data_IF_586445561274
#
_entry.id   IF_586445561274
#
_cell.length_a   1.000
_cell.length_b   1.000
_cell.length_c   1.000
_cell.angle_alpha   90.00
_cell.angle_beta   90.00
_cell.angle_gamma   90.00
#
_symmetry.space_group_name_H-M   'P 1'
#
loop_
_entity.id
_entity.type
_entity.pdbx_description
1 polymer ?
#
# COMPACT_ATOMS: atom_id res chain seq x y z
N UNK A 1 -7.17 -30.61 -29.29
CA UNK A 1 -7.28 -28.85 -28.92
C UNK A 1 -8.52 -29.35 -27.80
N UNK A 2 -8.08 -29.65 -26.46
CA UNK A 2 -8.65 -29.67 -25.17
C UNK A 2 -7.83 -29.26 -24.47
N UNK A 3 -6.63 -28.24 -24.27
CA UNK A 3 -5.59 -27.88 -22.78
C UNK A 3 -5.69 -26.17 -23.43
N UNK A 4 -6.35 -25.77 -24.59
CA UNK A 4 -6.38 -24.23 -24.51
C UNK A 4 -7.44 -23.54 -23.67
N UNK A 5 -8.65 -24.24 -23.74
CA UNK A 5 -9.77 -23.67 -22.56
C UNK A 5 -9.45 -23.92 -21.29
N UNK A 6 -8.64 -24.83 -20.55
CA UNK A 6 -8.23 -24.42 -19.19
C UNK A 6 -7.30 -23.32 -18.90
N UNK A 7 -6.58 -22.79 -19.90
CA UNK A 7 -5.41 -21.87 -19.69
C UNK A 7 -6.23 -20.45 -19.27
N UNK A 8 -7.79 -20.20 -19.78
CA UNK A 8 -8.95 -19.04 -19.98
C UNK A 8 -8.99 -18.35 -18.39
N UNK A 9 -9.45 -19.32 -17.76
CA UNK A 9 -10.29 -19.17 -16.21
C UNK A 9 -9.35 -18.54 -15.09
N UNK A 10 -7.98 -18.62 -15.16
CA UNK A 10 -7.45 -18.60 -14.28
C UNK A 10 -7.27 -16.19 -14.07
N UNK A 11 -7.01 -16.01 -15.02
CA UNK A 11 -6.69 -14.23 -15.10
C UNK A 11 -7.69 -13.37 -14.48
N UNK A 12 -8.79 -13.90 -13.96
CA UNK A 12 -9.77 -12.55 -13.51
C UNK A 12 -9.94 -12.66 -12.31
N UNK A 13 -9.08 -12.71 -11.42
CA UNK A 13 -9.33 -12.09 -9.62
C UNK A 13 -8.28 -11.20 -9.12
N UNK A 14 -8.82 -10.10 -10.21
CA UNK A 14 -8.65 -8.63 -9.73
C UNK A 14 -9.16 -8.22 -8.98
N UNK A 15 -9.64 -8.31 -7.69
CA UNK A 15 -10.37 -7.90 -6.37
C UNK A 15 -10.22 -6.53 -6.74
N UNK A 16 -11.31 -5.50 -6.95
CA UNK A 16 -11.19 -4.65 -6.67
C UNK A 16 -11.37 -4.33 -5.41
N UNK A 17 -10.69 -4.78 -4.32
CA UNK A 17 -10.68 -4.54 -2.99
C UNK A 17 -10.20 -2.67 -2.30
N UNK A 18 -11.13 -2.33 -1.47
CA UNK A 18 -10.35 -0.90 -1.20
C UNK A 18 -8.83 -1.19 -0.93
N UNK A 19 -8.40 -0.01 -0.56
CA UNK A 19 -7.14 0.17 0.38
C UNK A 19 -6.92 -0.11 1.50
N UNK A 20 -8.19 -0.06 2.13
CA UNK A 20 -8.03 -0.30 3.86
C UNK A 20 -8.21 -2.20 4.05
N UNK A 21 -8.80 -2.52 3.11
CA UNK A 21 -9.12 -3.99 3.08
C UNK A 21 -7.83 -4.24 2.60
N UNK A 22 -7.28 -4.47 1.54
CA UNK A 22 -5.54 -4.69 1.41
C UNK A 22 -5.06 -4.45 2.43
N UNK A 23 -5.02 -3.65 3.24
CA UNK A 23 -3.75 -3.03 3.99
C UNK A 23 -3.71 -3.76 5.55
N UNK A 24 -4.83 -4.13 5.55
CA UNK A 24 -5.28 -5.05 6.77
C UNK A 24 -4.38 -7.04 6.06
N UNK A 25 -4.42 -7.04 5.30
CA UNK A 25 -3.69 -8.34 5.07
C UNK A 25 -1.86 -8.03 5.01
N UNK A 26 -1.33 -6.60 4.86
CA UNK A 26 0.05 -6.48 4.87
C UNK A 26 0.00 -6.48 7.01
N UNK A 27 1.23 -7.32 6.73
CA UNK A 27 1.65 -8.01 8.11
C UNK A 27 2.90 -7.05 8.10
N UNK A 28 3.54 -6.84 9.85
CA UNK A 28 5.37 -6.67 10.31
C UNK A 28 5.95 -7.81 9.44
N UNK A 29 7.05 -7.30 9.05
CA UNK A 29 8.07 -8.77 8.71
C UNK A 29 7.89 -9.25 7.20
N UNK A 30 6.49 -8.40 6.41
CA UNK A 30 6.74 -8.94 5.18
C UNK A 30 7.98 -8.26 3.97
N UNK A 31 7.89 -9.33 2.90
CA UNK A 31 8.57 -9.06 1.64
C UNK A 31 7.97 -7.69 0.86
N UNK A 32 8.53 -7.02 0.58
CA UNK A 32 8.24 -6.36 -0.95
C UNK A 32 7.44 -7.05 -1.82
N UNK A 33 8.03 -8.15 -1.88
CA UNK A 33 7.40 -9.01 -2.92
C UNK A 33 5.47 -9.40 -2.36
N UNK A 34 5.82 -9.77 -0.78
CA UNK A 34 4.01 -9.80 -0.50
C UNK A 34 3.29 -9.10 -0.33
N UNK A 35 3.82 -7.70 -0.22
CA UNK A 35 3.02 -6.28 -0.12
C UNK A 35 2.45 -6.03 -1.76
N UNK A 36 3.50 -6.53 -3.02
CA UNK A 36 3.26 -6.32 -4.14
C UNK A 36 2.17 -7.02 -4.33
N UNK A 37 2.18 -8.37 -4.04
CA UNK A 37 0.84 -9.49 -4.31
C UNK A 37 -0.54 -9.08 -3.60
N UNK A 38 -0.39 -7.95 -2.00
CA UNK A 38 -1.72 -8.11 -1.97
C UNK A 38 -1.94 -6.47 -2.19
N UNK A 39 -1.18 -5.79 -2.02
CA UNK A 39 -1.69 -4.22 -2.44
C UNK A 39 -1.27 -3.70 -4.27
N UNK A 40 -0.73 -4.20 -4.84
CA UNK A 40 0.15 -3.89 -6.21
C UNK A 40 0.94 -3.13 -6.65
N UNK A 41 1.21 -2.93 -7.88
CA UNK A 41 2.34 -1.93 -7.72
C UNK A 41 2.08 -0.34 -7.11
N UNK A 42 3.20 0.57 -6.14
CA UNK A 42 2.74 1.33 -5.64
C UNK A 42 2.48 2.49 -6.55
N UNK A 43 1.91 3.98 -6.14
CA UNK A 43 2.19 5.18 -6.81
C UNK A 43 3.44 5.72 -6.76
N UNK A 44 3.68 5.54 -5.56
CA UNK A 44 5.02 6.56 -5.21
C UNK A 44 5.59 5.81 -4.52
N UNK A 45 7.52 6.06 -4.17
CA UNK A 45 8.46 5.37 -3.86
C UNK A 45 9.92 6.13 -3.45
N UNK A 46 9.74 6.16 -2.08
CA UNK A 46 10.83 7.01 -1.94
C UNK A 46 11.63 6.51 -0.93
N UNK A 47 13.04 6.67 -0.47
CA UNK A 47 14.18 5.76 -0.45
C UNK A 47 14.97 6.76 1.06
N UNK A 48 15.36 6.44 2.28
CA UNK A 48 16.33 6.96 3.09
C UNK A 48 17.41 5.87 3.65
N UNK A 49 18.23 5.39 3.40
CA UNK A 49 19.20 4.42 3.54
C UNK A 49 18.77 2.83 3.53
N UNK A 50 18.37 2.18 4.78
CA UNK A 50 17.75 1.26 5.08
C UNK A 50 16.20 1.39 5.12
N UNK A 51 15.55 2.64 4.87
CA UNK A 51 14.53 2.67 5.03
C UNK A 51 13.96 2.84 3.41
N UNK A 52 12.93 2.59 3.54
CA UNK A 52 11.55 2.88 2.04
C UNK A 52 10.56 2.95 2.12
N UNK A 53 9.59 3.91 1.39
CA UNK A 53 8.21 4.41 1.85
C UNK A 53 8.05 3.84 0.72
N UNK A 54 6.70 3.21 1.07
CA UNK A 54 5.92 2.98 -0.35
C UNK A 54 4.34 3.52 0.05
N UNK A 55 3.81 4.31 -1.01
CA UNK A 55 2.42 5.02 -0.96
C UNK A 55 1.53 4.42 -2.07
N UNK A 56 0.59 3.75 -1.41
CA UNK A 56 -0.41 4.25 -2.37
C UNK A 56 -1.66 4.59 -2.10
N UNK A 57 -2.77 5.25 -3.24
CA UNK A 57 -3.59 6.28 -3.05
C UNK A 57 -5.14 5.55 -4.15
N UNK A 58 -6.22 5.96 -3.28
CA UNK A 58 -7.42 5.57 -4.29
C UNK A 58 -8.47 6.53 -3.76
N UNK A 59 -8.84 7.17 -4.92
CA UNK A 59 -9.82 7.71 -5.36
C UNK A 59 -11.17 7.64 -5.08
N UNK A 60 -12.16 7.94 -4.24
CA UNK A 60 -13.67 7.83 -4.04
C UNK A 60 -13.48 6.63 -2.77
N UNK A 61 -12.96 5.85 -1.92
CA UNK A 61 -12.95 5.46 -0.74
C UNK A 61 -13.56 6.07 -0.01
N UNK A 62 -14.40 7.37 -0.32
CA UNK A 62 -15.38 7.80 0.72
C UNK A 62 -16.17 9.15 -0.09
N UNK A 63 -17.05 10.04 0.17
CA UNK A 63 -17.62 11.14 0.40
C UNK A 63 -16.41 12.17 -0.01
N UNK A 64 -15.46 12.72 -1.26
CA UNK A 64 -15.05 14.02 -1.29
C UNK A 64 -13.84 13.83 -0.66
N UNK A 65 -13.08 12.59 -0.58
CA UNK A 65 -11.68 12.50 -0.50
C UNK A 65 -11.14 11.38 -1.47
N UNK A 66 -9.29 11.60 -1.63
CA UNK A 66 -8.51 10.69 -1.40
C UNK A 66 -8.25 9.60 -0.30
N UNK A 67 -7.51 8.42 -0.16
CA UNK A 67 -7.62 8.06 0.57
C UNK A 67 -5.78 7.32 0.31
N UNK A 68 -5.20 7.30 1.22
CA UNK A 68 -3.52 7.12 1.06
C UNK A 68 -2.86 6.11 1.69
N UNK A 69 -2.54 4.97 1.69
CA UNK A 69 -1.60 4.29 2.63
C UNK A 69 -0.10 4.05 2.55
N UNK A 70 0.19 4.52 2.96
CA UNK A 70 2.23 4.56 3.60
C UNK A 70 2.45 3.04 3.93
N UNK A 71 2.91 2.43 3.48
CA UNK A 71 3.75 1.15 3.97
C UNK A 71 5.34 1.75 3.92
N UNK A 72 5.94 1.18 4.99
CA UNK A 72 7.62 1.44 5.42
C UNK A 72 8.22 -0.07 5.53
N UNK A 73 9.53 -0.05 4.63
CA UNK A 73 9.94 -0.83 5.01
C UNK A 73 11.05 -0.10 5.91
N UNK A 74 12.02 -1.35 6.76
CA UNK A 74 13.17 -1.34 7.00
C UNK A 74 14.10 -2.50 6.58
N UNK A 75 15.29 -2.20 5.53
CA UNK A 75 15.92 -3.29 5.21
C UNK A 75 15.20 -4.24 4.39
N UNK A 76 14.27 -4.11 3.81
CA UNK A 76 13.38 -4.84 2.66
C UNK A 76 12.44 -5.52 2.99
N UNK A 77 11.97 -5.30 4.94
CA UNK A 77 10.88 -5.57 5.24
C UNK A 77 9.78 -4.80 5.98
N UNK A 78 8.50 -5.09 6.29
CA UNK A 78 7.59 -3.90 6.04
C UNK A 78 7.64 -3.69 7.99
N UNK A 79 8.20 -2.37 8.07
CA UNK A 79 8.37 -2.14 9.61
C UNK A 79 6.74 -1.17 10.21
N UNK A 80 5.98 -0.83 9.39
CA UNK A 80 4.32 -0.52 9.85
C UNK A 80 3.85 -0.14 8.40
N UNK A 81 2.45 0.68 8.98
CA UNK A 81 2.12 1.10 7.94
C UNK A 81 0.86 2.33 8.38
N UNK A 82 0.75 3.35 7.96
CA UNK A 82 0.30 4.51 7.94
C UNK A 82 -1.58 4.98 7.26
N UNK A 83 -1.90 5.56 7.48
CA UNK A 83 -2.68 6.51 6.13
C UNK A 83 -3.32 7.92 6.99
N UNK A 84 -3.50 8.62 5.51
CA UNK A 84 -3.82 9.65 5.66
C UNK A 84 -4.68 9.85 4.56
N UNK A 85 -5.68 11.26 4.67
CA UNK A 85 -6.61 11.61 3.60
C UNK A 85 -6.43 12.78 3.24
N UNK A 86 -7.08 13.13 1.82
CA UNK A 86 -6.99 14.65 1.22
C UNK A 86 -8.41 14.78 0.67
N UNK A 87 -8.66 15.76 0.99
CA UNK A 87 -9.76 16.42 0.05
C UNK A 87 -9.71 17.54 -0.64
N UNK A 88 -8.34 17.92 -1.28
CA UNK A 88 -7.96 18.88 -2.34
C UNK A 88 -9.02 18.89 -3.15
N UNK A 89 -10.10 20.04 -3.41
CA UNK A 89 -10.60 20.11 -4.85
C UNK A 89 -9.52 20.02 -5.85
N UNK A 90 -10.42 19.52 -6.81
CA UNK A 90 -9.52 19.78 -8.25
C UNK A 90 -8.30 19.01 -8.58
N UNK A 91 -8.12 17.55 -7.66
CA UNK A 91 -6.77 16.99 -7.67
C UNK A 91 -7.32 15.75 -7.83
N UNK A 92 -6.19 14.89 -8.69
CA UNK A 92 -6.14 13.56 -8.43
C UNK A 92 -5.16 13.19 -7.42
N UNK A 93 -5.78 11.68 -6.97
CA UNK A 93 -5.05 11.10 -6.19
C UNK A 93 -3.31 11.16 -6.58
N UNK A 94 -2.98 10.82 -7.70
CA UNK A 94 -1.64 10.69 -8.01
C UNK A 94 -0.96 12.10 -7.45
N UNK A 95 -1.17 13.13 -8.23
CA UNK A 95 -0.49 13.96 -8.01
C UNK A 95 -1.06 14.77 -6.60
N UNK A 96 -1.34 14.40 -5.59
CA UNK A 96 -1.64 15.11 -4.26
C UNK A 96 -1.25 13.99 -3.08
N UNK A 97 -0.37 12.85 -3.62
CA UNK A 97 0.50 12.35 -3.00
C UNK A 97 1.28 13.20 -1.87
N UNK A 98 1.76 13.17 -0.64
CA UNK A 98 2.62 13.73 0.37
C UNK A 98 3.92 13.32 -0.02
N UNK A 99 5.14 14.54 0.12
CA UNK A 99 6.08 14.13 0.47
C UNK A 99 6.67 13.32 1.92
N UNK A 100 7.24 12.09 1.69
CA UNK A 100 7.28 11.68 3.43
C UNK A 100 7.95 12.37 4.14
N UNK A 101 7.43 12.06 5.71
CA UNK A 101 8.46 12.75 6.50
C UNK A 101 8.82 11.50 7.22
N UNK A 102 9.88 11.23 7.55
CA UNK A 102 11.18 10.19 7.62
C UNK A 102 11.00 10.25 9.00
N UNK A 103 10.57 10.80 9.98
CA UNK A 103 10.32 10.75 11.25
C UNK A 103 8.92 10.11 11.45
N UNK A 104 7.90 10.11 11.07
CA UNK A 104 6.81 8.91 11.01
C UNK A 104 7.18 7.45 10.64
N UNK A 105 8.58 7.75 10.36
CA UNK A 105 8.73 6.02 9.95
C UNK A 105 8.72 5.25 11.10
N UNK A 106 8.09 3.95 11.29
CA UNK A 106 8.24 2.84 12.53
C UNK A 106 9.71 2.81 12.95
N UNK A 107 10.54 2.94 14.01
CA UNK A 107 11.13 2.21 14.95
C UNK A 107 10.94 0.42 14.41
N UNK A 108 12.02 -0.62 13.93
CA UNK A 108 11.76 -1.95 14.38
C UNK A 108 11.43 -2.37 15.80
N UNK A 109 11.50 -1.21 16.69
CA UNK A 109 10.77 -1.66 17.95
C UNK A 109 9.83 -2.40 18.02
N UNK A 110 9.48 -3.41 17.85
CA UNK A 110 8.38 -4.07 17.87
C UNK A 110 7.57 -4.01 19.36
N UNK A 111 6.73 -2.66 18.91
CA UNK A 111 5.92 -2.04 20.15
C UNK A 111 4.40 -2.95 19.69
N UNK A 112 4.29 -4.54 20.14
CA UNK A 112 3.18 -5.11 20.56
C UNK A 112 1.98 -4.13 20.85
N UNK A 113 1.72 -3.72 19.61
CA UNK A 113 0.71 -2.50 20.32
C UNK A 113 -1.12 -3.53 20.46
N UNK A 114 -0.60 -4.31 21.56
CA UNK A 114 -1.62 -5.07 22.45
C UNK A 114 -3.13 -3.82 22.31
N UNK A 115 -4.36 -4.31 21.73
CA UNK A 115 -5.42 -3.65 22.13
C UNK A 115 -6.51 -4.58 22.15
#
# INVERSE_FOLDING_TARGET
MKFVILLSVTVLLFGCGSLDKKALLVNSGDTKEQVTAVMGAPDDRQFKGDNEAWQYCQTGAGFGYHDYRVIWFYKGQVSGINSYKSSRPASSCVTDIKQINWEDAPDMSLEIRNR
#
